data_IF_368178288676
#
_entry.id   IF_368178288676
#
_cell.length_a   1.000
_cell.length_b   1.000
_cell.length_c   1.000
_cell.angle_alpha   90.00
_cell.angle_beta   90.00
_cell.angle_gamma   90.00
#
_symmetry.space_group_name_H-M   'P 1'
#
loop_
_entity.id
_entity.type
_entity.pdbx_description
1 polymer ?
#
# COMPACT_ATOMS: atom_id res chain seq x y z
N UNK A 1 -10.37 -1.56 -17.93
CA UNK A 1 -9.54 -1.14 -17.26
C UNK A 1 -8.10 -1.04 -17.90
N UNK A 2 -7.48 0.05 -17.72
CA UNK A 2 -6.15 0.84 -18.46
C UNK A 2 -4.81 0.72 -17.92
N UNK A 3 -3.44 0.53 -18.73
CA UNK A 3 -2.55 1.26 -17.37
C UNK A 3 -2.75 1.79 -16.46
N UNK A 4 -3.29 3.53 -16.76
CA UNK A 4 -3.46 4.28 -15.46
C UNK A 4 -4.71 3.60 -14.45
N UNK A 5 -5.27 3.02 -14.75
CA UNK A 5 -6.11 2.24 -13.61
C UNK A 5 -5.26 1.27 -12.70
N UNK A 6 -4.66 0.45 -13.43
CA UNK A 6 -3.46 -0.45 -13.26
C UNK A 6 -2.37 0.54 -11.96
N UNK A 7 -1.59 1.16 -12.38
CA UNK A 7 -1.07 2.23 -11.88
C UNK A 7 -1.75 2.29 -10.42
N UNK A 8 -2.47 3.23 -10.23
CA UNK A 8 -3.34 3.44 -9.22
C UNK A 8 -3.11 2.32 -8.09
N UNK A 9 -3.34 1.32 -8.79
CA UNK A 9 -3.40 -0.16 -7.57
C UNK A 9 -1.89 0.28 -7.21
N UNK A 10 -1.08 -0.18 -7.78
CA UNK A 10 0.53 -0.13 -7.70
C UNK A 10 0.68 0.55 -6.67
N UNK A 11 0.10 2.25 -6.72
CA UNK A 11 0.68 3.31 -6.10
C UNK A 11 -0.37 3.26 -4.56
N UNK A 12 -1.32 2.52 -4.15
CA UNK A 12 -1.45 2.17 -2.70
C UNK A 12 -1.04 1.28 -2.47
N UNK A 13 -0.78 0.15 -3.15
CA UNK A 13 0.41 -0.74 -2.72
C UNK A 13 1.66 0.04 -2.13
N UNK A 14 2.17 0.42 -3.04
CA UNK A 14 3.47 0.84 -2.30
C UNK A 14 3.85 1.96 -1.55
N UNK A 15 2.24 2.69 -1.00
CA UNK A 15 2.39 3.87 -0.38
C UNK A 15 1.75 3.20 1.21
N UNK A 16 1.28 2.38 1.51
CA UNK A 16 0.48 1.18 2.37
C UNK A 16 1.65 0.67 3.04
N UNK A 17 2.73 0.20 2.08
CA UNK A 17 3.65 -1.34 2.40
C UNK A 17 4.68 0.39 2.84
N UNK A 18 5.26 1.30 2.39
CA UNK A 18 6.43 2.07 2.86
C UNK A 18 6.02 3.07 3.96
N UNK A 19 5.07 3.74 3.98
CA UNK A 19 4.44 4.95 5.08
C UNK A 19 5.22 4.80 6.27
N UNK A 20 4.94 3.47 6.75
CA UNK A 20 5.28 3.05 8.24
C UNK A 20 6.67 3.11 9.06
N UNK A 21 7.36 2.94 7.88
CA UNK A 21 9.00 3.20 7.48
C UNK A 21 9.40 4.28 7.16
N UNK A 22 8.69 5.02 6.08
CA UNK A 22 9.14 6.23 5.81
C UNK A 22 8.97 7.63 5.97
N UNK A 23 7.89 7.42 7.45
CA UNK A 23 7.18 8.18 7.85
C UNK A 23 6.65 7.74 9.19
N UNK A 24 7.87 7.96 10.49
CA UNK A 24 8.06 7.38 11.26
C UNK A 24 7.73 8.35 12.50
N UNK A 25 7.46 9.81 12.03
CA UNK A 25 7.26 10.83 12.98
C UNK A 25 5.56 10.46 12.74
N UNK A 26 4.46 9.60 12.23
CA UNK A 26 3.23 9.43 11.77
C UNK A 26 2.83 8.59 12.78
N UNK A 27 3.96 7.88 13.27
CA UNK A 27 4.05 6.43 14.31
C UNK A 27 2.30 5.35 14.14
N UNK A 28 2.70 4.94 12.36
CA UNK A 28 1.75 4.37 11.80
C UNK A 28 1.64 3.34 11.94
N UNK A 29 0.61 2.05 12.60
CA UNK A 29 0.87 0.65 12.62
C UNK A 29 -0.65 0.77 12.03
N UNK A 30 -0.51 -0.88 10.82
CA UNK A 30 -1.52 -1.11 9.98
C UNK A 30 -1.21 -2.52 10.11
N UNK A 31 -2.47 -2.88 10.74
CA UNK A 31 -2.68 -4.45 10.96
C UNK A 31 -2.73 -5.54 9.29
N UNK A 32 -2.36 -6.42 9.03
CA UNK A 32 -2.54 -7.06 8.30
C UNK A 32 -3.37 -7.11 6.88
N UNK A 33 -4.82 -7.00 7.81
CA UNK A 33 -6.32 -6.96 7.25
C UNK A 33 -6.44 -5.71 6.16
N UNK A 34 -5.92 -4.77 6.68
CA UNK A 34 -5.67 -3.47 5.87
C UNK A 34 -4.68 -3.00 4.89
N UNK A 35 -4.14 -4.05 4.77
CA UNK A 35 -2.94 -3.84 3.83
C UNK A 35 -2.92 -4.56 2.33
N UNK A 36 -2.97 -3.84 1.82
CA UNK A 36 -3.60 -4.14 0.60
C UNK A 36 -2.91 -4.87 -0.35
N UNK A 37 -3.22 -6.50 -0.74
CA UNK A 37 -2.72 -7.31 -1.52
C UNK A 37 -3.49 -7.92 -2.82
N UNK A 38 -2.63 -8.12 -3.45
CA UNK A 38 -3.23 -9.24 -4.78
C UNK A 38 -3.11 -10.57 -4.19
N UNK A 39 -4.35 -10.90 -4.83
CA UNK A 39 -4.73 -12.97 -3.95
C UNK A 39 -3.07 -14.00 -4.43
N UNK A 40 -3.24 -14.16 -3.79
CA UNK A 40 -1.85 -15.26 -3.45
C UNK A 40 -0.37 -14.85 -3.69
N UNK A 41 -0.24 -13.25 -3.50
CA UNK A 41 0.87 -12.81 -3.23
C UNK A 41 1.59 -13.03 -1.92
#
# INVERSE_FOLDING_TARGET
ETFYTKNILLNEGLRAWMAPVDQPHESLVFPEEVLPRGNAL
#
